data_IF_585411703155
#
_entry.id   IF_585411703155
#
_cell.length_a   1.000
_cell.length_b   1.000
_cell.length_c   1.000
_cell.angle_alpha   90.00
_cell.angle_beta   90.00
_cell.angle_gamma   90.00
#
_symmetry.space_group_name_H-M   'P 1'
#
loop_
_entity.id
_entity.type
_entity.pdbx_description
1 polymer ?
#
# COMPACT_ATOMS: atom_id res chain seq x y z
N UNK A 1 -31.29 28.55 -45.45
CA UNK A 1 -31.42 28.41 -44.61
C UNK A 1 -30.68 27.22 -43.65
N UNK A 2 -29.89 26.75 -44.59
CA UNK A 2 -28.45 25.38 -43.98
C UNK A 2 -27.20 25.79 -43.83
N UNK A 3 -26.71 27.01 -44.16
CA UNK A 3 -25.60 27.66 -43.33
C UNK A 3 -25.62 28.21 -41.92
N UNK A 4 -26.61 28.25 -41.41
CA UNK A 4 -26.55 28.67 -39.67
C UNK A 4 -26.41 27.55 -39.10
N UNK A 5 -27.16 26.76 -39.71
CA UNK A 5 -27.03 25.01 -38.74
C UNK A 5 -25.93 24.57 -38.99
N UNK A 6 -24.97 24.15 -40.06
CA UNK A 6 -23.95 23.83 -40.04
C UNK A 6 -22.88 24.55 -39.42
N UNK A 7 -23.02 25.72 -39.35
CA UNK A 7 -21.98 26.59 -37.86
C UNK A 7 -22.36 25.81 -36.18
N UNK A 8 -23.67 26.11 -36.12
CA UNK A 8 -24.10 25.26 -35.18
C UNK A 8 -23.46 23.91 -34.76
N UNK A 9 -23.60 23.46 -35.34
CA UNK A 9 -22.79 21.69 -35.34
C UNK A 9 -21.48 21.66 -35.50
N UNK A 10 -20.68 22.50 -36.43
CA UNK A 10 -19.57 22.74 -36.09
C UNK A 10 -19.10 23.29 -34.59
N UNK A 11 -19.74 24.34 -34.24
CA UNK A 11 -19.34 24.88 -32.49
C UNK A 11 -19.50 24.16 -31.78
N UNK A 12 -20.45 22.90 -31.42
CA UNK A 12 -21.24 21.82 -30.41
C UNK A 12 -19.93 21.46 -31.11
N UNK A 13 -19.31 20.65 -32.01
CA UNK A 13 -18.30 19.55 -32.37
C UNK A 13 -16.97 20.29 -31.52
N UNK A 14 -16.75 21.32 -31.79
CA UNK A 14 -15.43 21.45 -31.16
C UNK A 14 -15.18 22.06 -29.48
N UNK A 15 -16.20 22.55 -28.95
CA UNK A 15 -17.30 22.67 -27.50
C UNK A 15 -17.03 20.89 -26.96
N UNK A 16 -17.54 20.09 -27.74
CA UNK A 16 -17.35 18.52 -27.22
C UNK A 16 -15.55 17.93 -27.28
N UNK A 17 -14.99 17.96 -28.20
CA UNK A 17 -13.23 17.77 -28.24
C UNK A 17 -12.70 18.88 -27.06
N UNK A 18 -13.30 20.03 -27.13
CA UNK A 18 -12.17 20.60 -25.50
C UNK A 18 -12.50 20.27 -24.61
N UNK A 19 -13.76 19.22 -23.91
CA UNK A 19 -14.23 18.81 -22.73
C UNK A 19 -13.91 17.50 -22.72
N UNK A 20 -12.98 16.93 -23.68
CA UNK A 20 -12.31 15.38 -23.33
C UNK A 20 -10.91 15.50 -22.83
N UNK A 21 -10.33 17.37 -21.85
CA UNK A 21 -8.75 16.84 -22.04
C UNK A 21 -9.07 16.24 -20.32
N UNK A 22 -8.98 14.79 -20.30
CA UNK A 22 -8.64 14.42 -19.07
C UNK A 22 -7.75 15.36 -18.27
N UNK A 23 -7.54 16.11 -17.02
CA UNK A 23 -6.42 16.54 -16.65
C UNK A 23 -6.02 15.31 -15.99
N UNK A 24 -4.92 14.49 -16.80
CA UNK A 24 -4.08 13.31 -16.30
C UNK A 24 -3.25 14.32 -14.82
N UNK A 25 -3.35 14.32 -14.01
CA UNK A 25 -2.78 14.80 -12.58
C UNK A 25 -1.95 13.81 -12.53
N UNK A 26 -0.39 14.01 -12.88
CA UNK A 26 0.37 13.02 -12.51
C UNK A 26 0.31 13.03 -10.63
N UNK A 27 0.02 11.77 -10.20
CA UNK A 27 0.42 11.68 -8.70
C UNK A 27 2.04 12.46 -8.13
N UNK A 28 2.21 13.37 -7.40
CA UNK A 28 2.78 13.65 -6.79
C UNK A 28 4.10 12.52 -5.80
N UNK A 29 4.86 12.26 -5.86
CA UNK A 29 5.65 11.69 -5.31
C UNK A 29 7.01 12.96 -4.39
N UNK A 30 6.65 12.65 -2.81
CA UNK A 30 7.63 13.42 -2.28
C UNK A 30 8.48 13.22 -1.60
N UNK A 31 9.70 13.13 -1.64
CA UNK A 31 10.98 12.53 -1.07
C UNK A 31 11.27 12.87 0.38
N UNK A 32 12.01 12.94 0.76
CA UNK A 32 12.60 13.40 1.85
C UNK A 32 13.46 12.57 2.65
N UNK A 33 14.73 12.91 2.99
CA UNK A 33 16.08 11.77 3.69
C UNK A 33 17.11 12.96 4.18
N UNK A 34 17.88 12.44 4.89
CA UNK A 34 18.97 13.12 5.52
C UNK A 34 19.98 13.48 4.40
N UNK A 35 19.78 12.42 3.49
CA UNK A 35 20.92 12.27 2.22
C UNK A 35 20.52 12.02 1.30
N UNK A 36 19.92 12.58 -0.23
CA UNK A 36 19.44 12.25 -1.64
C UNK A 36 20.77 12.31 -2.44
N UNK A 37 21.07 10.73 -3.26
CA UNK A 37 21.97 11.26 -4.22
C UNK A 37 21.20 10.31 -5.92
N UNK A 38 21.98 10.11 -6.59
CA UNK A 38 21.53 9.52 -7.71
C UNK A 38 22.76 8.01 -8.03
N UNK A 39 22.15 7.23 -7.96
CA UNK A 39 22.93 5.78 -8.93
C UNK A 39 23.06 6.23 -10.36
N UNK A 40 24.15 5.35 -11.08
CA UNK A 40 24.43 5.24 -12.34
C UNK A 40 23.43 5.11 -13.56
N UNK A 41 22.17 4.69 -12.78
CA UNK A 41 21.11 4.31 -13.51
C UNK A 41 20.09 5.59 -12.81
N UNK A 42 20.05 6.79 -12.70
CA UNK A 42 19.63 7.86 -12.36
C UNK A 42 18.64 7.34 -11.39
N UNK A 43 18.71 6.32 -10.42
CA UNK A 43 17.69 6.07 -9.33
C UNK A 43 17.99 6.86 -8.10
N UNK A 44 16.57 7.41 -7.67
CA UNK A 44 17.20 8.46 -6.07
C UNK A 44 17.18 7.54 -5.27
N UNK A 45 18.58 7.28 -4.41
CA UNK A 45 18.87 6.82 -3.14
C UNK A 45 18.81 8.01 -2.42
N UNK A 46 17.58 7.25 -1.05
CA UNK A 46 17.60 8.32 -0.33
C UNK A 46 17.65 7.65 1.29
N UNK A 47 18.76 8.33 1.96
CA UNK A 47 19.31 7.54 3.08
C UNK A 47 19.27 8.64 4.21
N UNK A 48 18.74 7.67 5.63
CA UNK A 48 18.65 8.37 6.98
C UNK A 48 17.30 9.25 7.00
N UNK A 49 16.51 8.57 7.70
CA UNK A 49 15.49 8.57 8.14
C UNK A 49 13.95 8.99 6.71
N UNK A 50 14.53 8.22 5.66
CA UNK A 50 14.09 8.71 4.56
C UNK A 50 12.46 8.05 4.62
N UNK A 51 11.69 9.33 3.93
CA UNK A 51 10.16 9.04 3.88
C UNK A 51 9.91 9.59 2.19
N UNK A 52 8.74 8.96 2.28
CA UNK A 52 8.30 9.18 0.64
C UNK A 52 6.48 9.05 0.96
N UNK A 53 5.75 10.56 1.03
CA UNK A 53 4.67 10.76 0.79
C UNK A 53 4.05 10.23 -0.90
N UNK A 54 2.51 9.63 -0.72
CA UNK A 54 2.38 9.37 -2.19
C UNK A 54 0.81 9.44 -1.70
N UNK A 55 -0.23 10.10 -2.41
CA UNK A 55 -2.15 9.81 -2.22
C UNK A 55 -1.90 9.60 -0.71
N UNK A 56 -1.95 10.25 0.52
CA UNK A 56 -1.81 9.98 1.88
C UNK A 56 -1.39 8.85 2.29
N UNK A 57 -0.11 8.08 1.20
CA UNK A 57 -0.04 7.03 1.96
C UNK A 57 1.87 7.37 2.28
N UNK A 58 2.01 6.98 3.14
CA UNK A 58 3.61 7.29 3.76
C UNK A 58 4.31 5.71 4.01
N UNK A 59 5.88 6.03 3.37
CA UNK A 59 6.67 5.21 3.73
C UNK A 59 7.51 5.48 4.24
N UNK A 60 8.63 4.82 5.41
CA UNK A 60 9.43 4.94 5.63
C UNK A 60 10.51 4.17 6.26
N UNK A 61 11.97 4.64 6.07
CA UNK A 61 13.31 3.44 6.38
C UNK A 61 14.15 4.23 6.38
N UNK A 62 15.37 3.18 6.58
CA UNK A 62 17.04 3.86 7.07
C UNK A 62 16.97 4.35 4.86
N UNK A 63 16.79 3.13 4.56
CA UNK A 63 17.20 3.33 2.94
C UNK A 63 16.12 3.34 1.85
N UNK A 64 15.62 4.27 1.47
CA UNK A 64 14.96 4.00 0.21
C UNK A 64 15.84 4.25 -0.80
N UNK A 65 15.33 3.28 -2.11
CA UNK A 65 15.86 3.69 -3.62
C UNK A 65 14.69 3.70 -4.58
N UNK A 66 14.45 4.69 -4.88
CA UNK A 66 13.50 4.68 -5.75
C UNK A 66 14.01 4.97 -7.50
N UNK A 67 13.56 3.72 -7.97
CA UNK A 67 13.26 3.93 -9.66
C UNK A 67 12.64 4.18 -10.39
N UNK A 68 12.95 5.73 -11.32
CA UNK A 68 11.63 6.20 -11.70
C UNK A 68 11.39 5.89 -12.98
N UNK A 69 11.92 4.94 -13.81
CA UNK A 69 11.78 4.24 -15.07
C UNK A 69 10.79 3.46 -14.27
N UNK A 70 11.11 2.11 -13.95
CA UNK A 70 10.02 1.13 -13.16
C UNK A 70 8.47 1.93 -12.09
N UNK A 71 9.18 2.81 -11.85
CA UNK A 71 7.83 3.65 -10.83
C UNK A 71 8.06 2.54 -9.56
N UNK A 72 9.13 2.28 -9.20
CA UNK A 72 9.20 1.35 -8.40
C UNK A 72 10.57 1.80 -6.74
N UNK A 73 9.69 1.26 -5.72
CA UNK A 73 9.95 1.54 -4.53
C UNK A 73 11.22 0.96 -3.57
N UNK A 74 11.98 0.36 -3.63
CA UNK A 74 13.05 -0.41 -3.34
C UNK A 74 13.09 -0.21 -1.78
N UNK A 75 13.20 -0.65 -1.08
CA UNK A 75 13.35 -1.12 0.53
C UNK A 75 14.39 -2.40 1.07
N UNK A 76 15.73 -2.14 1.18
CA UNK A 76 16.49 -3.01 1.28
C UNK A 76 16.67 -3.64 2.63
N UNK A 77 15.95 -2.68 3.49
CA UNK A 77 15.97 -2.65 5.01
C UNK A 77 14.46 -2.73 5.68
N UNK A 78 14.92 -2.51 7.24
CA UNK A 78 13.49 -2.34 7.98
C UNK A 78 12.48 -1.19 7.63
N UNK A 79 11.20 -1.28 7.00
CA UNK A 79 10.55 -0.07 6.52
C UNK A 79 8.85 -0.59 7.81
N UNK A 80 8.09 1.05 7.60
CA UNK A 80 6.99 0.92 7.41
C UNK A 80 6.68 1.72 6.98
N UNK A 81 4.84 1.51 6.40
CA UNK A 81 4.31 1.98 5.66
C UNK A 81 2.78 1.85 6.00
N UNK A 82 2.48 3.23 5.90
CA UNK A 82 0.88 3.88 6.49
C UNK A 82 -0.08 3.56 4.84
N UNK A 83 -1.32 3.06 4.98
CA UNK A 83 -1.85 3.13 3.73
C UNK A 83 -2.98 4.37 4.46
N UNK A 84 -3.70 4.61 2.72
CA UNK A 84 -4.93 6.41 2.81
C UNK A 84 -6.30 5.27 4.26
N UNK A 85 -6.20 4.36 3.90
CA UNK A 85 -7.43 3.52 4.95
C UNK A 85 -6.75 3.46 6.55
N UNK A 86 -5.52 3.77 6.70
CA UNK A 86 -5.03 3.99 8.03
C UNK A 86 -3.83 2.59 8.53
N UNK A 87 -4.02 1.66 8.12
CA UNK A 87 -3.61 0.59 8.03
C UNK A 87 -1.54 0.69 8.14
N UNK A 88 -1.40 0.20 9.10
CA UNK A 88 0.20 0.24 9.34
C UNK A 88 0.55 -1.18 9.24
N UNK A 89 1.52 -1.28 8.33
CA UNK A 89 2.33 -2.12 7.83
C UNK A 89 4.13 -2.06 8.42
N UNK A 90 4.52 -3.13 8.67
CA UNK A 90 5.99 -3.36 8.68
C UNK A 90 6.57 -4.50 8.35
N UNK A 91 7.43 -4.18 7.66
CA UNK A 91 8.30 -5.62 7.11
C UNK A 91 9.61 -5.21 6.75
N UNK A 92 10.39 -6.10 5.87
CA UNK A 92 11.41 -5.99 5.32
C UNK A 92 12.04 -6.64 4.35
N UNK A 93 13.23 -6.16 3.32
CA UNK A 93 13.50 -6.53 2.15
C UNK A 93 12.24 -6.50 0.74
N UNK A 94 11.49 -5.58 0.83
CA UNK A 94 10.48 -5.16 0.03
C UNK A 94 10.98 -4.30 -1.09
N UNK A 95 10.11 -4.01 -1.90
CA UNK A 95 9.68 -3.31 -2.96
C UNK A 95 7.79 -3.05 -2.83
N UNK A 96 7.52 -1.72 -3.94
CA UNK A 96 6.49 -1.18 -3.87
C UNK A 96 6.23 -0.69 -5.45
N UNK A 97 4.95 -1.05 -6.45
CA UNK A 97 4.98 -0.60 -7.77
C UNK A 97 3.83 0.05 -7.87
N UNK A 98 3.80 0.52 -8.92
CA UNK A 98 2.65 1.10 -9.37
C UNK A 98 1.47 1.93 -8.34
N UNK A 99 2.12 3.04 -8.33
CA UNK A 99 1.35 3.28 -7.07
C UNK A 99 0.73 3.28 -5.82
N UNK A 100 1.88 1.64 -5.31
CA UNK A 100 1.78 1.24 -3.88
C UNK A 100 0.28 0.14 -4.59
N UNK A 101 0.21 -0.18 -5.78
CA UNK A 101 -0.90 -1.53 -5.86
C UNK A 101 -0.24 -2.78 -5.76
N UNK A 102 0.95 -2.80 -6.04
CA UNK A 102 1.87 -3.83 -5.95
C UNK A 102 3.03 -3.75 -4.90
N UNK A 103 3.11 -5.06 -3.99
CA UNK A 103 3.90 -5.28 -3.16
C UNK A 103 4.22 -6.30 -2.83
N UNK A 104 5.37 -6.59 -3.07
CA UNK A 104 6.23 -7.91 -2.02
C UNK A 104 7.31 -7.84 -0.63
N UNK A 105 6.73 -8.02 0.02
CA UNK A 105 8.40 -7.62 1.76
C UNK A 105 8.30 -9.18 2.82
N UNK A 106 8.97 -9.08 3.23
CA UNK A 106 9.17 -10.24 4.19
C UNK A 106 8.67 -9.91 5.50
N UNK A 107 8.49 -11.08 6.62
CA UNK A 107 8.34 -10.55 7.73
C UNK A 107 7.38 -9.39 8.27
N UNK A 108 5.98 -9.44 7.53
CA UNK A 108 4.99 -9.06 7.59
C UNK A 108 4.54 -8.90 9.18
N UNK A 109 4.58 -7.47 9.55
CA UNK A 109 3.33 -6.89 10.55
C UNK A 109 2.55 -6.22 10.52
N UNK A 110 1.07 -6.26 10.43
CA UNK A 110 0.02 -5.16 10.15
C UNK A 110 -0.69 -5.22 11.46
N UNK A 111 -1.19 -3.84 11.29
CA UNK A 111 -2.29 -3.49 12.32
C UNK A 111 -3.26 -2.59 11.48
N UNK A 112 -4.26 -3.48 11.08
CA UNK A 112 -5.64 -2.66 10.39
C UNK A 112 -6.04 -1.48 11.77
N UNK A 113 -6.61 -0.58 11.00
CA UNK A 113 -7.70 0.43 11.05
C UNK A 113 -7.94 0.12 12.41
N UNK A 114 -8.94 -1.02 12.40
CA UNK A 114 -9.98 -1.49 13.33
C UNK A 114 -9.31 -2.14 14.49
N UNK A 115 -7.47 -2.25 14.44
CA UNK A 115 -7.23 -2.45 15.89
C UNK A 115 -6.94 -4.10 15.49
N UNK A 116 -7.59 -5.18 15.10
CA UNK A 116 -6.71 -6.00 14.34
C UNK A 116 -5.40 -6.45 13.91
N UNK A 117 -4.76 -7.66 14.27
CA UNK A 117 -3.34 -7.50 13.49
C UNK A 117 -3.09 -8.93 12.66
N UNK A 118 -2.35 -8.58 12.00
CA UNK A 118 -1.67 -10.07 11.23
C UNK A 118 -0.49 -9.66 10.88
N UNK A 119 -0.04 -11.18 11.23
CA UNK A 119 1.61 -11.51 11.18
C UNK A 119 2.00 -12.52 10.52
N UNK A 120 2.78 -12.35 9.66
CA UNK A 120 3.19 -13.78 8.67
C UNK A 120 4.69 -13.62 8.37
N UNK A 121 4.85 -14.75 7.13
CA UNK A 121 6.18 -14.56 6.49
C UNK A 121 6.62 -13.95 5.68
N UNK A 122 5.31 -13.93 4.56
CA UNK A 122 5.58 -13.22 3.33
C UNK A 122 4.42 -12.38 3.07
N UNK A 123 4.75 -10.99 2.24
CA UNK A 123 3.29 -10.07 1.95
C UNK A 123 3.56 -10.16 0.46
N UNK A 124 2.41 -9.99 0.40
CA UNK A 124 2.16 -9.73 -1.30
C UNK A 124 0.66 -9.27 -1.41
N UNK A 125 0.54 -7.65 -2.15
CA UNK A 125 -0.47 -7.20 -2.33
C UNK A 125 -0.66 -6.96 -4.12
N UNK A 126 -2.07 -7.52 -4.39
CA UNK A 126 -1.90 -7.39 -5.89
C UNK A 126 -3.20 -6.32 -5.90
N UNK A 127 -3.34 -5.23 -6.97
CA UNK A 127 -4.40 -4.49 -5.99
C UNK A 127 -5.12 -4.14 -5.20
N UNK A 128 -6.22 -4.90 -4.88
CA UNK A 128 -6.86 -4.72 -3.40
C UNK A 128 -6.81 -5.86 -2.34
N UNK A 129 -5.88 -6.74 -3.39
CA UNK A 129 -5.63 -7.65 -2.23
C UNK A 129 -4.77 -8.10 -2.34
N UNK A 130 -4.45 -8.53 -0.35
CA UNK A 130 -3.21 -8.97 0.07
C UNK A 130 -3.49 -9.81 0.45
N UNK A 131 -2.23 -10.69 0.45
CA UNK A 131 -1.84 -12.16 0.24
C UNK A 131 -1.01 -12.08 1.75
N UNK A 132 -0.95 -12.75 2.76
CA UNK A 132 0.08 -13.17 3.60
C UNK A 132 0.32 -14.90 4.15
N UNK A 133 1.65 -14.82 3.79
CA UNK A 133 1.67 -16.51 3.56
C UNK A 133 2.11 -16.80 5.44
N UNK A 134 1.68 -17.91 5.66
CA UNK A 134 1.79 -18.66 7.04
C UNK A 134 1.65 -17.54 8.59
N UNK A 135 0.33 -16.68 7.38
CA UNK A 135 -0.13 -15.89 8.75
C UNK A 135 -0.86 -16.26 9.79
N UNK A 136 -1.21 -15.33 11.03
CA UNK A 136 -1.61 -15.16 12.39
C UNK A 136 -2.26 -13.98 12.25
N UNK A 137 -3.37 -14.08 12.54
CA UNK A 137 -4.77 -13.67 12.72
C UNK A 137 -5.37 -13.16 14.32
N UNK A 138 -5.24 -11.69 14.97
CA UNK A 138 -5.55 -11.62 15.76
C UNK A 138 -6.61 -10.24 16.06
N UNK A 139 -7.96 -10.40 16.44
CA UNK A 139 -8.86 -9.59 16.45
C UNK A 139 -8.59 -8.12 17.52
N UNK A 140 -7.49 -8.72 18.52
CA UNK A 140 -6.83 -8.13 19.47
C UNK A 140 -6.33 -6.39 19.33
N UNK A 141 -6.76 -5.21 19.94
CA UNK A 141 -6.03 -4.09 19.33
C UNK A 141 -4.87 -4.20 20.08
N UNK A 142 -4.39 -4.56 21.03
CA UNK A 142 -3.09 -4.65 22.03
C UNK A 142 -3.17 -5.68 22.78
N UNK A 143 -1.79 -6.48 23.34
CA UNK A 143 -1.81 -7.23 24.33
C UNK A 143 -2.18 -6.79 25.96
N UNK A 144 -3.59 -6.56 25.97
CA UNK A 144 -4.23 -5.91 27.31
C UNK A 144 -4.05 -6.98 28.12
N UNK A 145 -3.73 -7.20 29.63
CA UNK A 145 -4.24 -8.18 30.61
C UNK A 145 -5.58 -7.35 31.28
N UNK A 146 -6.12 -8.05 31.21
CA UNK A 146 -7.61 -7.59 31.78
C UNK A 146 -7.94 -8.82 32.58
N UNK A 147 -7.84 -8.80 34.06
CA UNK A 147 -7.57 -9.94 35.12
C UNK A 147 -6.86 -10.38 34.61
N UNK A 148 -7.31 -11.76 34.78
CA UNK A 148 -6.69 -12.67 34.43
C UNK A 148 -6.53 -13.42 32.98
N UNK A 149 -6.95 -12.69 31.92
CA UNK A 149 -6.54 -12.92 30.45
C UNK A 149 -5.99 -11.72 30.07
N UNK A 150 -4.69 -12.75 29.20
CA UNK A 150 -4.08 -11.67 28.50
C UNK A 150 -5.25 -12.25 26.56
N UNK A 151 -4.98 -10.73 26.03
CA UNK A 151 -5.57 -10.33 24.91
C UNK A 151 -3.76 -10.72 23.33
N UNK A 152 -4.04 -11.75 22.56
CA UNK A 152 -5.44 -12.00 22.35
C UNK A 152 -6.18 -13.01 23.16
N UNK A 153 -7.16 -13.47 23.13
CA UNK A 153 -8.15 -14.73 23.84
C UNK A 153 -8.01 -15.54 22.67
N UNK A 154 -7.76 -15.54 21.51
CA UNK A 154 -8.10 -16.28 20.22
C UNK A 154 -7.35 -15.72 19.25
N UNK A 155 -6.96 -16.78 18.52
CA UNK A 155 -6.29 -16.34 17.48
C UNK A 155 -6.22 -17.01 16.16
N UNK A 156 -6.15 -17.36 14.34
CA UNK A 156 -6.65 -17.90 13.91
C UNK A 156 -5.05 -18.01 13.11
N UNK A 157 -4.54 -19.30 12.97
CA UNK A 157 -3.63 -19.68 12.20
C UNK A 157 -3.79 -20.26 10.81
N UNK A 158 -2.93 -19.75 9.62
CA UNK A 158 -3.47 -20.35 8.67
C UNK A 158 -2.04 -20.04 7.42
N UNK A 159 -2.08 -21.12 6.65
CA UNK A 159 -0.66 -21.37 5.96
C UNK A 159 -1.20 -20.00 4.83
N UNK A 160 -2.40 -19.40 4.03
CA UNK A 160 -2.60 -18.26 3.78
C UNK A 160 -3.81 -17.88 4.00
N UNK A 161 -3.52 -16.10 4.65
CA UNK A 161 -4.75 -15.52 4.45
C UNK A 161 -4.68 -14.20 3.32
N UNK A 162 -5.65 -14.24 3.07
CA UNK A 162 -6.15 -13.18 1.97
C UNK A 162 -7.22 -12.02 2.60
N UNK A 163 -6.68 -10.87 2.44
CA UNK A 163 -7.17 -9.73 3.16
C UNK A 163 -7.95 -8.99 1.55
N UNK A 164 -9.13 -8.61 1.49
CA UNK A 164 -9.92 -7.97 0.65
C UNK A 164 -10.39 -6.47 0.82
N UNK A 165 -9.09 -5.40 0.77
CA UNK A 165 -8.98 -4.54 1.15
C UNK A 165 -10.75 -3.67 0.84
N UNK A 166 -11.25 -4.11 -0.77
CA UNK A 166 -12.30 -3.34 -1.34
C UNK A 166 -13.60 -3.84 -0.50
N UNK A 167 -14.04 -5.03 -0.07
CA UNK A 167 -14.84 -5.68 0.63
C UNK A 167 -14.95 -6.07 2.13
N UNK A 168 -13.88 -5.87 2.22
CA UNK A 168 -13.44 -5.72 3.80
C UNK A 168 -13.59 -7.39 4.55
N UNK A 169 -13.09 -8.38 3.66
CA UNK A 169 -13.01 -9.42 3.61
C UNK A 169 -11.90 -10.23 4.00
N UNK A 170 -11.62 -11.33 5.03
CA UNK A 170 -10.63 -12.03 5.25
C UNK A 170 -10.60 -13.56 5.35
N UNK A 171 -10.06 -14.23 3.82
CA UNK A 171 -10.54 -14.91 4.10
C UNK A 171 -8.97 -16.00 4.35
N UNK A 172 -8.92 -17.58 4.71
CA UNK A 172 -8.02 -17.68 5.52
C UNK A 172 -8.00 -19.48 4.66
N UNK A 173 -6.85 -19.94 4.21
CA UNK A 173 -6.72 -21.61 4.01
C UNK A 173 -6.21 -22.00 5.06
N UNK A 174 -6.47 -23.40 5.03
CA UNK A 174 -5.78 -24.13 6.19
C UNK A 174 -5.95 -23.83 7.57
N UNK A 175 -6.74 -23.42 8.02
CA UNK A 175 -6.72 -21.94 9.49
C UNK A 175 -6.80 -23.22 10.21
N UNK A 176 -6.51 -22.81 11.84
CA UNK A 176 -6.83 -23.61 13.11
C UNK A 176 -7.00 -22.01 13.82
N UNK A 177 -7.80 -22.64 14.77
CA UNK A 177 -8.23 -21.41 15.37
C UNK A 177 -7.44 -21.78 16.93
N UNK A 178 -6.70 -20.90 17.50
CA UNK A 178 -6.02 -21.22 18.87
C UNK A 178 -6.90 -20.02 19.85
N UNK A 179 -7.49 -20.81 20.59
CA UNK A 179 -7.81 -20.30 22.26
C UNK A 179 -6.49 -20.49 22.98
N UNK A 180 -6.29 -19.09 24.00
CA UNK A 180 -4.91 -18.68 25.07
C UNK A 180 -5.15 -18.64 25.69
#
# INVERSE_FOLDING_TARGET
MNKKISLFYKLILIILLLSTSTFNRAEEILIYADSISYDENENIIAKGKAKIFQNNKLIISELIIYDKLEEKIILPSNFSFKDENNNFFEGENGFFLKNLKYAEFDNPKIKLNDGSRIIGNKFKRDGEIDIISKGVYSPCKSRIKIANFICPTWQLEGEKILHDNENLFLYQKHSKMRVI
#
